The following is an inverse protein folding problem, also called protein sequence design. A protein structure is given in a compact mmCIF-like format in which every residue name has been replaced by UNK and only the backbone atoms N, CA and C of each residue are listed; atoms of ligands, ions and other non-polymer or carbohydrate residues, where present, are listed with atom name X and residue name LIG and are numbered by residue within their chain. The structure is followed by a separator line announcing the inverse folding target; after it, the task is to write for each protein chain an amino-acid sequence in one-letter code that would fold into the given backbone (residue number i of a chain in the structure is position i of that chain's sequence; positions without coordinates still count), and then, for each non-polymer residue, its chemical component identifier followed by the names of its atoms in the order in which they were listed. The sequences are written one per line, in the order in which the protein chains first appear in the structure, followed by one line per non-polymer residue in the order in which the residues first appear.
data_IF_112884043405
#
_entry.id   IF_112884043405
#
_cell.length_a   1.000
_cell.length_b   1.000
_cell.length_c   1.000
_cell.angle_alpha   90.00
_cell.angle_beta   90.00
_cell.angle_gamma   90.00
#
_symmetry.space_group_name_H-M   'P 1'
#
loop_
_entity.id
_entity.type
_entity.pdbx_description
1 polymer ?
#
# COMPACT_ATOMS: atom_id res chain seq x y z
N UNK A 1 -7.10 -42.63 27.50
CA UNK A 1 -7.68 -41.54 28.17
C UNK A 1 -6.47 -40.46 27.54
N UNK A 2 -6.47 -39.65 26.62
CA UNK A 2 -5.73 -38.70 26.19
C UNK A 2 -5.35 -37.53 27.16
N UNK A 3 -4.17 -37.44 27.70
CA UNK A 3 -4.54 -35.88 28.68
C UNK A 3 -4.23 -35.10 27.64
N UNK A 4 -5.14 -33.55 27.96
CA UNK A 4 -4.80 -32.57 27.24
C UNK A 4 -4.45 -31.84 27.83
N UNK A 5 -3.12 -31.02 27.62
CA UNK A 5 -2.41 -30.01 28.38
C UNK A 5 -3.10 -28.83 27.70
N UNK A 6 -3.81 -28.26 28.67
CA UNK A 6 -4.02 -26.80 28.64
C UNK A 6 -2.77 -25.45 28.46
N UNK A 7 -2.59 -25.48 27.54
CA UNK A 7 -1.55 -24.24 27.65
C UNK A 7 -1.89 -22.92 28.65
N UNK A 8 -1.76 -22.64 29.50
CA UNK A 8 -1.84 -21.53 30.38
C UNK A 8 -1.55 -20.07 29.64
N UNK A 9 -2.24 -19.08 29.75
CA UNK A 9 -1.79 -17.86 29.12
C UNK A 9 -1.44 -17.24 29.76
N UNK A 10 -0.14 -17.16 29.88
CA UNK A 10 0.79 -16.41 30.57
C UNK A 10 0.87 -14.88 30.33
N UNK A 11 0.13 -14.31 31.75
CA UNK A 11 -0.03 -13.36 32.41
C UNK A 11 1.34 -12.65 32.40
N UNK A 12 1.62 -11.60 31.65
CA UNK A 12 2.99 -11.35 32.61
C UNK A 12 4.39 -10.78 32.03
N UNK A 13 4.62 -9.64 31.90
CA UNK A 13 6.30 -9.13 31.36
C UNK A 13 6.18 -7.72 31.35
N UNK A 14 6.75 -6.76 32.43
CA UNK A 14 7.19 -5.47 32.44
C UNK A 14 8.86 -5.54 33.14
N UNK A 15 9.67 -4.57 32.89
CA UNK A 15 10.65 -4.60 32.09
C UNK A 15 11.70 -4.67 32.59
N UNK A 16 12.66 -5.03 31.29
CA UNK A 16 14.34 -5.35 31.78
C UNK A 16 14.50 -7.25 31.72
N UNK A 17 15.65 -7.58 31.00
CA UNK A 17 16.80 -7.03 30.39
C UNK A 17 17.22 -7.93 28.59
N UNK A 18 17.94 -7.48 28.00
CA UNK A 18 17.96 -6.69 27.01
C UNK A 18 17.95 -8.87 25.89
N UNK A 19 17.77 -8.39 24.97
CA UNK A 19 17.77 -9.31 23.64
C UNK A 19 16.07 -10.86 24.04
N UNK A 20 15.01 -10.33 23.76
CA UNK A 20 14.22 -11.35 23.68
C UNK A 20 13.32 -10.96 23.27
N UNK A 21 12.72 -11.75 21.88
CA UNK A 21 11.10 -11.10 21.39
C UNK A 21 11.04 -10.30 20.44
N UNK A 22 11.63 -9.04 20.77
CA UNK A 22 11.06 -7.62 19.90
C UNK A 22 11.74 -7.26 18.77
N UNK A 23 12.36 -8.34 18.34
CA UNK A 23 12.78 -8.07 16.81
C UNK A 23 12.15 -7.85 15.92
N UNK A 24 10.56 -7.65 16.32
CA UNK A 24 9.87 -7.84 14.84
C UNK A 24 9.92 -6.32 14.00
N UNK A 25 10.01 -5.59 13.12
CA UNK A 25 9.94 -4.86 11.91
C UNK A 25 8.66 -4.20 12.20
N UNK A 26 8.70 -2.70 12.73
CA UNK A 26 7.45 -1.98 13.21
C UNK A 26 6.58 -2.06 11.92
N UNK A 27 5.31 -2.50 12.12
CA UNK A 27 4.30 -2.56 11.69
C UNK A 27 4.38 -1.62 10.28
N UNK A 28 3.24 -1.90 9.59
CA UNK A 28 3.24 -0.57 8.02
C UNK A 28 1.83 -0.13 8.41
N UNK A 29 1.62 1.22 8.82
CA UNK A 29 0.33 1.47 9.08
C UNK A 29 -0.29 1.99 7.58
N UNK A 30 -1.30 1.79 6.81
CA UNK A 30 -1.45 1.95 5.55
C UNK A 30 -3.37 2.93 5.41
N UNK A 31 -2.89 4.04 5.26
CA UNK A 31 -4.17 4.95 4.75
C UNK A 31 -5.15 5.05 3.77
N UNK A 32 -5.81 4.19 3.25
CA UNK A 32 -6.52 3.97 1.92
C UNK A 32 -7.56 5.38 2.02
N UNK A 33 -7.24 6.35 1.65
CA UNK A 33 -7.94 7.45 1.66
C UNK A 33 -8.70 7.63 -0.06
N UNK A 34 -9.69 8.47 -0.01
CA UNK A 34 -10.31 8.54 -1.87
C UNK A 34 -8.90 9.63 -2.45
N UNK A 35 -8.99 10.55 -1.99
CA UNK A 35 -8.07 11.81 -2.65
C UNK A 35 -6.76 11.18 -2.01
N UNK A 36 -6.35 10.76 -1.00
CA UNK A 36 -4.39 10.54 -0.54
C UNK A 36 -4.70 9.39 -0.14
N UNK A 37 -3.59 8.75 -0.32
CA UNK A 37 -3.05 7.49 0.06
C UNK A 37 -2.20 8.08 1.36
N UNK A 38 -2.19 7.27 2.53
CA UNK A 38 -0.56 7.76 3.57
C UNK A 38 -0.13 6.29 3.69
N UNK A 39 1.06 6.31 3.91
CA UNK A 39 1.46 5.35 5.04
C UNK A 39 2.81 5.49 5.34
N UNK A 40 3.04 4.65 6.53
CA UNK A 40 4.45 4.93 7.39
C UNK A 40 4.59 3.60 8.71
N UNK A 41 5.72 3.54 8.96
CA UNK A 41 5.91 2.60 10.36
C UNK A 41 4.99 3.06 11.52
N UNK A 42 4.31 1.87 12.09
CA UNK A 42 4.00 2.92 13.33
C UNK A 42 4.70 3.07 14.75
N UNK A 43 6.29 3.10 14.62
CA UNK A 43 7.49 3.91 15.14
C UNK A 43 7.30 4.99 14.80
N UNK A 44 6.80 5.80 13.72
CA UNK A 44 6.78 6.88 13.25
C UNK A 44 5.13 7.78 14.03
N UNK A 45 5.98 9.02 13.65
CA UNK A 45 4.55 10.16 14.25
C UNK A 45 4.37 10.87 12.78
N UNK A 46 4.26 10.93 11.55
CA UNK A 46 4.03 11.38 10.97
C UNK A 46 3.85 10.52 9.75
N UNK A 47 3.20 10.56 9.01
CA UNK A 47 3.08 9.30 7.05
C UNK A 47 4.42 9.15 6.98
N UNK A 48 5.27 8.68 6.26
CA UNK A 48 6.74 8.56 5.47
C UNK A 48 6.07 8.88 4.13
N UNK A 49 4.74 8.25 3.73
CA UNK A 49 4.50 8.31 2.28
C UNK A 49 3.41 9.27 2.43
N UNK A 50 3.11 10.12 1.46
CA UNK A 50 1.28 10.31 0.99
C UNK A 50 1.70 10.88 -0.20
N UNK A 51 0.41 10.61 -0.80
CA UNK A 51 0.29 10.55 -2.63
C UNK A 51 -1.15 10.53 -2.79
N UNK A 52 -1.21 11.03 -4.07
CA UNK A 52 -2.95 11.17 -4.22
C UNK A 52 -3.07 9.38 -4.60
N UNK A 53 -4.24 9.82 -4.33
CA UNK A 53 -5.12 7.68 -4.85
C UNK A 53 -5.33 8.16 -5.95
N UNK A 54 -4.75 8.11 -6.65
CA UNK A 54 -5.04 7.83 -8.52
C UNK A 54 -4.14 7.14 -9.43
N UNK A 55 -4.72 6.36 -10.66
CA UNK A 55 -4.16 5.34 -11.81
C UNK A 55 -4.08 5.96 -12.69
N UNK A 56 -3.13 5.84 -13.17
CA UNK A 56 -2.72 6.75 -14.90
C UNK A 56 -2.43 5.43 -15.93
N UNK A 57 -3.17 5.71 -17.03
CA UNK A 57 -2.77 4.82 -18.06
C UNK A 57 -2.98 5.21 -19.11
N UNK A 58 -2.03 5.09 -20.18
CA UNK A 58 -1.44 5.80 -21.34
C UNK A 58 -2.62 6.17 -22.46
N UNK A 59 -3.15 7.18 -22.58
CA UNK A 59 -4.60 7.16 -24.18
C UNK A 59 -3.80 6.45 -25.60
N UNK A 60 -4.43 6.34 -26.04
CA UNK A 60 -4.67 5.36 -26.90
C UNK A 60 -3.21 6.11 -27.92
N UNK A 61 -2.71 7.30 -28.03
CA UNK A 61 -1.96 8.13 -28.81
C UNK A 61 -0.62 7.64 -28.54
N UNK A 62 -0.82 7.07 -27.24
CA UNK A 62 0.84 7.09 -26.15
C UNK A 62 0.96 5.86 -25.80
N UNK A 63 0.04 5.29 -25.94
CA UNK A 63 0.54 3.72 -25.95
C UNK A 63 1.75 3.40 -25.92
N UNK A 64 2.55 3.79 -27.35
CA UNK A 64 3.69 3.11 -27.59
C UNK A 64 5.31 3.91 -26.78
N UNK A 65 4.21 5.23 -26.40
CA UNK A 65 5.35 5.97 -25.75
C UNK A 65 5.95 5.05 -24.36
N UNK A 66 5.37 3.93 -23.99
CA UNK A 66 5.19 3.67 -22.64
C UNK A 66 5.49 1.62 -22.96
N UNK A 67 5.41 1.20 -23.95
CA UNK A 67 5.72 0.35 -24.65
C UNK A 67 6.84 -0.85 -22.98
N UNK A 68 7.24 -0.05 -23.16
CA UNK A 68 8.72 -0.82 -22.64
C UNK A 68 8.10 -0.82 -20.63
N UNK A 69 7.26 0.20 -20.35
CA UNK A 69 6.75 0.19 -18.50
C UNK A 69 6.30 -0.56 -18.10
N UNK A 70 5.62 -1.35 -18.91
CA UNK A 70 4.48 -2.50 -19.02
C UNK A 70 4.96 -3.94 -18.49
N UNK A 71 4.54 -4.52 -17.66
CA UNK A 71 5.01 -5.47 -16.27
C UNK A 71 4.80 -6.95 -17.38
N UNK A 72 4.75 -6.72 -19.06
CA UNK A 72 4.95 -7.87 -19.94
C UNK A 72 3.91 -8.86 -19.81
N UNK A 73 2.57 -8.85 -18.80
CA UNK A 73 1.75 -9.75 -18.47
C UNK A 73 0.45 -9.13 -19.46
N UNK A 74 0.59 -8.13 -20.51
CA UNK A 74 -0.34 -7.55 -21.28
C UNK A 74 -1.17 -6.74 -20.76
N UNK A 75 -1.11 -5.96 -18.89
CA UNK A 75 -1.97 -4.78 -18.45
C UNK A 75 -1.38 -3.30 -19.18
N UNK A 76 -0.76 -3.54 -19.73
CA UNK A 76 -0.14 -2.21 -20.49
C UNK A 76 0.68 -1.30 -19.26
N UNK A 77 1.08 -0.32 -19.54
CA UNK A 77 1.75 0.76 -18.42
C UNK A 77 1.05 1.04 -17.55
N UNK A 78 1.17 1.53 -16.93
CA UNK A 78 0.29 1.94 -15.38
C UNK A 78 1.16 2.81 -14.43
N UNK A 79 0.89 4.27 -13.70
CA UNK A 79 1.16 5.17 -13.65
C UNK A 79 0.46 5.60 -11.96
N UNK A 80 1.13 5.67 -11.26
CA UNK A 80 0.37 6.17 -9.71
C UNK A 80 0.78 6.97 -9.31
N UNK A 81 -0.23 8.12 -8.02
CA UNK A 81 0.30 9.23 -7.55
C UNK A 81 0.83 9.95 -7.86
N UNK A 82 2.05 10.60 -7.61
CA UNK A 82 2.69 11.46 -8.59
C UNK A 82 3.21 11.23 -9.45
N UNK A 83 3.29 10.50 -10.11
CA UNK A 83 4.12 9.92 -10.99
C UNK A 83 3.24 9.90 -12.32
N UNK A 84 1.82 9.61 -12.18
CA UNK A 84 0.36 9.71 -12.96
C UNK A 84 0.34 11.34 -13.01
N UNK A 85 0.24 12.35 -11.76
CA UNK A 85 0.13 13.51 -12.21
C UNK A 85 1.35 14.29 -13.01
N UNK A 86 2.78 14.12 -12.45
CA UNK A 86 3.29 14.22 -13.88
C UNK A 86 3.37 13.98 -15.50
N UNK A 87 2.78 13.22 -15.71
CA UNK A 87 2.21 12.50 -17.11
C UNK A 87 1.09 13.13 -17.15
N UNK A 88 0.00 13.49 -16.37
CA UNK A 88 -1.25 13.84 -17.01
C UNK A 88 -1.83 13.80 -17.75
N UNK A 89 -1.03 14.62 -19.15
CA UNK A 89 -1.59 14.88 -19.88
C UNK A 89 -1.63 14.02 -21.38
N UNK A 90 -0.72 12.80 -20.84
CA UNK A 90 -0.54 11.38 -21.41
C UNK A 90 -1.61 10.48 -21.43
N UNK A 91 -2.12 10.46 -20.11
CA UNK A 91 -2.84 9.43 -19.42
C UNK A 91 -4.40 9.95 -19.03
N UNK A 92 -4.89 8.80 -19.07
CA UNK A 92 -6.87 8.68 -18.46
C UNK A 92 -6.56 8.03 -17.02
N UNK A 93 -7.24 9.12 -16.21
CA UNK A 93 -7.07 8.46 -15.01
C UNK A 93 -8.36 7.92 -14.57
N UNK A 94 -7.97 6.89 -13.59
CA UNK A 94 -9.02 6.28 -12.55
C UNK A 94 -8.58 6.86 -11.24
N UNK A 95 -10.30 6.44 -10.26
CA UNK A 95 -9.89 6.73 -8.73
C UNK A 95 -10.26 5.19 -8.23
N UNK A 96 -9.63 4.69 -7.63
CA UNK A 96 -9.93 2.93 -7.57
C UNK A 96 -11.01 3.30 -5.93
N UNK A 97 -10.97 4.52 -5.15
CA UNK A 97 -11.50 5.10 -4.39
C UNK A 97 -12.03 5.61 -4.44
N UNK A 98 -13.45 5.77 -4.56
CA UNK A 98 -14.78 7.22 -4.64
C UNK A 98 -15.46 6.70 -3.00
N UNK A 99 -15.70 8.16 -2.33
CA UNK A 99 -16.37 8.27 -1.38
C UNK A 99 -16.13 7.26 -0.14
N UNK A 100 -14.77 7.06 -0.33
CA UNK A 100 -14.29 5.67 1.21
C UNK A 100 -14.56 4.14 0.76
N UNK A 101 -15.01 3.79 -0.32
CA UNK A 101 -15.69 2.35 -0.54
C UNK A 101 -14.40 2.25 -2.21
N UNK A 102 -14.01 1.07 -1.98
CA UNK A 102 -13.18 0.60 -3.13
C UNK A 102 -14.00 0.29 -4.20
N UNK A 103 -13.99 0.62 -5.31
CA UNK A 103 -14.77 0.55 -6.52
C UNK A 103 -14.02 0.08 -7.43
N UNK A 104 -12.54 -0.16 -7.70
CA UNK A 104 -12.05 -0.37 -8.73
C UNK A 104 -10.90 -1.72 -8.28
N UNK A 105 -10.58 -2.79 -7.75
CA UNK A 105 -9.95 -3.79 -7.04
C UNK A 105 -8.70 -4.09 -7.59
N UNK A 106 -8.65 -4.29 -9.52
CA UNK A 106 -7.35 -4.19 -10.33
C UNK A 106 -7.08 -2.76 -10.31
N UNK A 107 -7.29 -1.80 -9.72
CA UNK A 107 -6.22 -0.29 -9.60
C UNK A 107 -6.17 -0.11 -8.04
#
# INVERSE_FOLDING_TARGET
MAEYETEELATGGMPGDGAGFYDAPPAVIIDNGSGYMKAGLASQEEPSAVFPTIVGRPRRRFVDLYAAKGDGDGSGAVFVGEEAIANRHHLSFTYPIDHGHIDNWVD
#
